data_IF_918993313262
#
_entry.id   IF_918993313262
#
_cell.length_a   1.000
_cell.length_b   1.000
_cell.length_c   1.000
_cell.angle_alpha   90.00
_cell.angle_beta   90.00
_cell.angle_gamma   90.00
#
_symmetry.space_group_name_H-M   'P 1'
#
loop_
_entity.id
_entity.type
_entity.pdbx_description
1 polymer ?
#
# COMPACT_ATOMS: atom_id res chain seq x y z
N UNK A 1 -9.76 -21.11 -21.64
CA UNK A 1 -9.52 -20.28 -21.15
C UNK A 1 -9.17 -19.36 -20.69
N UNK A 2 -10.02 -18.25 -20.88
CA UNK A 2 -8.58 -17.12 -21.04
C UNK A 2 -7.19 -16.93 -19.39
N UNK A 3 -6.41 -16.72 -19.53
CA UNK A 3 -5.54 -16.91 -19.23
C UNK A 3 -5.89 -15.49 -18.23
N UNK A 4 -5.88 -16.28 -16.57
CA UNK A 4 -6.09 -15.08 -15.77
C UNK A 4 -4.92 -14.70 -15.43
N UNK A 5 -5.13 -13.12 -15.90
CA UNK A 5 -3.54 -12.27 -15.41
C UNK A 5 -3.47 -12.38 -14.13
N UNK A 6 -2.32 -12.83 -13.28
CA UNK A 6 -1.61 -13.58 -11.93
C UNK A 6 -1.83 -12.02 -11.36
N UNK A 7 -0.89 -11.24 -11.87
CA UNK A 7 -0.64 -9.84 -11.68
C UNK A 7 -1.81 -9.25 -10.98
N UNK A 8 -3.05 -9.29 -11.88
CA UNK A 8 -4.44 -8.51 -11.80
C UNK A 8 -4.92 -9.21 -9.75
N UNK A 9 -4.94 -10.83 -10.21
CA UNK A 9 -5.55 -11.44 -8.86
C UNK A 9 -4.75 -10.85 -7.33
N UNK A 10 -3.33 -10.52 -7.72
CA UNK A 10 -2.40 -10.50 -6.43
C UNK A 10 -2.91 -8.97 -6.04
N UNK A 11 -3.24 -8.37 -6.65
CA UNK A 11 -3.40 -6.92 -6.56
C UNK A 11 -4.78 -6.69 -6.03
N UNK A 12 -5.75 -7.39 -6.41
CA UNK A 12 -7.00 -6.91 -5.60
C UNK A 12 -7.19 -7.76 -4.53
N UNK A 13 -6.43 -9.48 -4.60
CA UNK A 13 -6.02 -9.18 -3.05
C UNK A 13 -5.19 -8.19 -2.18
N UNK A 14 -4.30 -7.90 -2.43
CA UNK A 14 -3.51 -6.96 -1.61
C UNK A 14 -4.61 -6.05 -1.26
N UNK A 15 -5.42 -5.51 -2.16
CA UNK A 15 -6.33 -4.49 -1.77
C UNK A 15 -7.40 -4.97 -0.74
N UNK A 16 -7.90 -5.89 -0.80
CA UNK A 16 -8.92 -6.48 0.06
C UNK A 16 -7.99 -6.65 1.20
N UNK A 17 -7.03 -7.05 1.29
CA UNK A 17 -6.24 -7.15 2.77
C UNK A 17 -6.04 -6.03 3.05
N UNK A 18 -5.45 -4.87 2.58
CA UNK A 18 -5.35 -3.88 2.91
C UNK A 18 -6.42 -2.96 3.58
N UNK A 19 -7.97 -3.07 2.97
CA UNK A 19 -8.99 -2.40 3.32
C UNK A 19 -9.54 -3.20 4.45
N UNK A 20 -9.25 -4.19 4.95
CA UNK A 20 -9.42 -5.06 6.31
C UNK A 20 -8.24 -4.78 7.36
N UNK A 21 -7.24 -4.55 7.05
CA UNK A 21 -5.80 -4.00 7.90
C UNK A 21 -6.49 -2.52 8.09
N UNK A 22 -6.80 -1.76 7.06
CA UNK A 22 -7.20 -0.17 7.49
C UNK A 22 -8.42 -0.13 8.72
N UNK A 23 -9.23 -1.12 8.26
CA UNK A 23 -10.19 -0.98 8.91
C UNK A 23 -10.08 -1.68 10.66
N UNK A 24 -8.95 -2.45 10.90
CA UNK A 24 -8.89 -3.08 12.34
C UNK A 24 -7.67 -1.95 12.72
N UNK A 25 -6.82 -1.16 12.26
CA UNK A 25 -6.19 0.14 12.36
C UNK A 25 -7.13 1.04 12.99
N UNK A 26 -7.98 1.25 12.21
CA UNK A 26 -8.98 2.44 12.79
C UNK A 26 -9.62 1.92 14.09
N UNK A 27 -10.02 0.42 14.51
CA UNK A 27 -10.96 0.00 15.26
C UNK A 27 -10.07 0.43 16.42
N UNK A 28 -8.54 -0.38 16.26
CA UNK A 28 -7.26 -0.93 17.41
C UNK A 28 -6.86 0.88 17.71
N UNK A 29 -6.75 1.89 16.65
CA UNK A 29 -6.01 3.60 17.43
C UNK A 29 -7.20 4.33 17.80
N UNK A 30 -8.41 3.68 17.58
CA UNK A 30 -9.43 4.88 18.24
C UNK A 30 -9.41 5.29 19.36
N UNK A 31 -8.99 5.85 19.74
CA UNK A 31 -8.11 6.47 21.29
C UNK A 31 -9.85 6.96 21.92
N UNK A 32 -10.38 7.62 21.03
CA UNK A 32 -12.08 8.12 22.12
C UNK A 32 -12.07 6.53 23.07
N UNK A 33 -11.79 5.15 22.26
CA UNK A 33 -12.41 4.04 22.95
C UNK A 33 -11.89 3.65 24.13
N UNK A 34 -10.37 3.93 24.35
CA UNK A 34 -9.87 4.04 25.22
C UNK A 34 -10.27 4.23 26.86
N UNK A 35 -11.46 4.87 26.83
CA UNK A 35 -12.02 5.50 28.44
C UNK A 35 -12.97 4.57 28.75
N UNK A 36 -11.87 3.13 28.34
CA UNK A 36 -12.89 1.71 29.10
C UNK A 36 -12.03 1.03 30.66
N UNK A 37 -12.70 1.65 31.88
CA UNK A 37 -11.82 0.76 32.78
C UNK A 37 -10.27 1.01 33.17
N UNK A 38 -9.91 0.83 32.39
CA UNK A 38 -8.04 0.97 33.07
C UNK A 38 -7.29 2.32 31.87
N UNK A 39 -7.50 3.71 32.43
CA UNK A 39 -6.57 4.02 31.33
C UNK A 39 -5.29 4.21 31.36
N UNK A 40 -5.02 3.47 30.12
CA UNK A 40 -3.23 3.29 29.91
C UNK A 40 -2.28 4.10 30.29
N UNK A 41 -1.00 4.32 30.46
CA UNK A 41 0.18 5.16 31.20
C UNK A 41 0.09 5.95 30.10
N UNK A 42 0.78 7.48 30.60
CA UNK A 42 1.22 8.39 29.49
C UNK A 42 1.97 8.16 28.47
N UNK A 43 3.27 7.06 28.87
CA UNK A 43 4.15 6.55 27.82
C UNK A 43 3.72 5.66 27.00
N UNK A 44 2.34 4.60 27.76
CA UNK A 44 1.67 3.56 26.40
C UNK A 44 0.57 4.55 25.66
N UNK A 45 -0.03 5.52 26.03
CA UNK A 45 -0.58 5.92 25.09
C UNK A 45 0.14 7.07 24.11
N UNK A 46 0.95 7.54 24.23
CA UNK A 46 2.02 8.55 23.19
C UNK A 46 2.76 7.33 22.41
N UNK A 47 2.91 5.85 22.63
CA UNK A 47 3.64 4.58 21.71
C UNK A 47 2.46 4.56 21.00
N UNK A 48 1.26 4.19 21.01
CA UNK A 48 -0.26 4.20 20.91
C UNK A 48 -0.35 5.23 19.70
N UNK A 49 -0.27 6.22 20.11
CA UNK A 49 -0.34 7.56 19.05
C UNK A 49 0.27 7.67 18.22
N UNK A 50 1.87 7.64 18.45
CA UNK A 50 2.87 7.46 17.33
C UNK A 50 2.54 6.37 16.31
N UNK A 51 2.32 4.94 17.18
CA UNK A 51 2.68 3.92 15.86
C UNK A 51 1.20 3.90 15.57
N UNK A 52 0.16 4.07 15.87
CA UNK A 52 -1.08 4.50 15.08
C UNK A 52 -0.98 5.23 13.92
N UNK A 53 -0.35 6.53 14.27
CA UNK A 53 -0.46 7.52 13.27
C UNK A 53 0.61 6.58 12.30
N UNK A 54 1.70 6.38 12.10
CA UNK A 54 2.59 5.29 11.39
C UNK A 54 2.13 4.43 10.40
N UNK A 55 1.33 3.73 10.92
CA UNK A 55 0.48 2.43 10.70
C UNK A 55 -0.47 3.03 9.33
N UNK A 56 -1.30 4.09 10.04
CA UNK A 56 -2.20 4.25 9.12
C UNK A 56 -2.15 5.02 7.95
N UNK A 57 -0.68 5.72 8.16
CA UNK A 57 0.06 6.45 6.85
C UNK A 57 0.21 5.41 6.16
N UNK A 58 1.09 4.54 6.08
CA UNK A 58 1.51 3.14 5.56
C UNK A 58 0.37 2.67 4.88
N UNK A 59 -0.28 2.16 5.40
CA UNK A 59 -1.85 1.55 5.18
C UNK A 59 -2.70 2.50 3.97
N UNK A 60 -2.36 3.95 3.94
CA UNK A 60 -2.46 4.85 3.17
C UNK A 60 -1.59 4.83 1.69
N UNK A 61 -0.58 4.78 2.05
CA UNK A 61 0.60 4.79 0.65
C UNK A 61 0.16 3.30 0.39
N UNK A 62 0.37 2.64 0.76
CA UNK A 62 -0.44 0.78 -0.08
C UNK A 62 -1.81 1.14 -0.94
N UNK A 63 -2.39 1.62 -0.28
CA UNK A 63 -4.02 1.48 -0.97
C UNK A 63 -3.63 3.16 -1.74
N UNK A 64 -3.28 4.15 -1.81
CA UNK A 64 -3.17 4.99 -3.15
C UNK A 64 -2.25 3.71 -4.25
N UNK A 65 -1.28 3.29 -4.02
CA UNK A 65 -0.35 2.66 -4.97
C UNK A 65 -1.09 1.39 -5.43
N UNK A 66 -1.78 0.45 -4.68
CA UNK A 66 -3.33 -0.32 -5.07
C UNK A 66 -4.02 0.42 -6.20
N UNK A 67 -4.36 1.58 -5.90
CA UNK A 67 -5.88 2.09 -6.54
C UNK A 67 -5.18 2.79 -8.05
N UNK A 68 -3.87 3.25 -8.08
CA UNK A 68 -2.75 3.67 -8.94
C UNK A 68 -2.97 2.37 -9.88
N UNK A 69 -2.72 1.28 -9.34
CA UNK A 69 -2.48 -0.05 -10.22
C UNK A 69 -3.60 -0.45 -10.77
N UNK A 70 -5.01 -0.25 -10.41
CA UNK A 70 -6.27 -0.64 -10.52
C UNK A 70 -6.95 -0.07 -11.42
N UNK A 71 -6.72 1.53 -11.24
CA UNK A 71 -7.10 2.30 -12.27
C UNK A 71 -5.48 2.44 -14.01
N UNK A 72 -4.92 2.29 -13.37
CA UNK A 72 -3.50 1.41 -14.74
C UNK A 72 -4.30 0.27 -15.76
N UNK A 73 -4.81 -0.57 -14.69
CA UNK A 73 -5.51 -1.76 -15.43
C UNK A 73 -6.51 -1.81 -16.14
N UNK A 74 -7.35 -0.65 -15.69
CA UNK A 74 -8.74 -0.22 -16.38
C UNK A 74 -8.62 0.48 -17.41
N UNK A 75 -7.43 1.00 -17.76
CA UNK A 75 -7.16 1.64 -18.57
C UNK A 75 -7.38 3.60 -18.01
N UNK A 76 -7.80 3.57 -17.21
CA UNK A 76 -7.88 4.95 -16.67
C UNK A 76 -6.66 5.93 -16.09
N UNK A 77 -5.35 5.24 -16.15
CA UNK A 77 -4.18 5.45 -16.03
C UNK A 77 -3.27 5.16 -17.29
N UNK A 78 -2.55 6.34 -17.92
CA UNK A 78 -1.60 5.68 -18.54
C UNK A 78 -0.35 5.62 -18.01
N UNK A 79 0.88 4.43 -18.48
CA UNK A 79 1.92 3.93 -18.01
C UNK A 79 2.65 5.16 -17.63
N UNK A 80 2.62 6.48 -18.46
CA UNK A 80 3.65 7.75 -18.12
C UNK A 80 3.18 8.51 -16.98
N UNK A 81 1.74 8.38 -16.47
CA UNK A 81 0.99 8.80 -15.42
C UNK A 81 1.06 8.11 -13.97
N UNK A 82 1.48 6.25 -14.54
CA UNK A 82 1.17 5.82 -13.20
C UNK A 82 3.05 6.07 -12.59
N UNK A 83 4.07 5.87 -13.50
CA UNK A 83 5.36 6.11 -13.08
C UNK A 83 5.27 7.44 -12.25
N UNK A 84 5.05 8.57 -12.75
CA UNK A 84 5.10 9.96 -12.10
C UNK A 84 4.51 9.45 -10.27
N UNK A 85 3.11 9.14 -10.32
CA UNK A 85 2.01 9.03 -9.21
C UNK A 85 1.97 7.82 -8.75
N UNK A 86 2.35 6.43 -9.10
CA UNK A 86 2.21 5.63 -8.47
C UNK A 86 3.68 4.82 -7.79
N UNK A 87 4.54 5.60 -7.05
CA UNK A 87 5.79 5.69 -6.32
C UNK A 87 5.20 4.92 -4.79
N UNK A 88 5.43 3.93 -4.31
CA UNK A 88 5.47 3.49 -3.43
C UNK A 88 6.73 4.46 -1.89
N UNK A 89 6.31 5.32 -1.47
CA UNK A 89 7.41 6.01 -0.43
C UNK A 89 7.71 4.76 0.52
N UNK A 90 8.91 5.29 0.85
CA UNK A 90 9.92 4.22 1.50
C UNK A 90 9.17 4.53 2.78
N UNK A 91 9.10 3.79 4.32
CA UNK A 91 9.37 4.17 5.22
C UNK A 91 9.49 3.48 6.23
N UNK A 92 9.75 4.67 7.90
CA UNK A 92 10.85 3.62 8.74
C UNK A 92 9.62 3.03 9.61
N UNK A 93 10.65 1.67 9.86
CA UNK A 93 9.92 0.73 10.59
C UNK A 93 9.31 1.30 11.88
N UNK A 94 8.41 0.62 12.64
CA UNK A 94 8.00 0.70 13.80
C UNK A 94 9.18 0.94 15.30
N UNK A 95 9.07 1.65 15.78
CA UNK A 95 10.02 1.63 17.28
C UNK A 95 10.09 0.92 18.33
N UNK A 96 11.11 0.19 18.35
CA UNK A 96 10.87 -1.05 19.23
C UNK A 96 10.81 -0.62 20.46
N UNK A 97 10.77 0.40 21.07
CA UNK A 97 10.67 0.99 22.43
C UNK A 97 9.34 1.03 22.76
N UNK A 98 8.59 1.78 21.70
CA UNK A 98 7.22 2.33 21.19
C UNK A 98 6.31 0.80 21.44
N UNK A 99 6.99 -0.48 20.23
CA UNK A 99 6.40 -1.40 20.71
C UNK A 99 6.10 -2.38 21.91
N UNK A 100 7.00 -2.47 22.50
CA UNK A 100 7.57 -2.92 23.98
C UNK A 100 6.91 -2.47 24.82
N UNK A 101 5.76 -1.37 24.50
CA UNK A 101 4.81 -0.35 25.80
C UNK A 101 3.12 -0.91 25.05
N UNK A 102 3.29 -1.53 23.85
CA UNK A 102 2.02 -2.36 22.80
C UNK A 102 1.75 -3.85 23.59
N UNK A 103 0.18 -3.32 23.42
CA UNK A 103 -0.58 -5.20 23.88
C UNK A 103 -0.08 -5.73 22.50
N UNK A 104 0.07 -7.49 22.42
CA UNK A 104 0.31 -8.33 21.74
C UNK A 104 -0.37 -7.89 20.49
N UNK A 105 -2.09 -8.22 20.65
CA UNK A 105 -2.21 -8.01 19.55
C UNK A 105 -2.40 -6.53 18.55
N UNK A 106 -2.17 -5.49 19.17
CA UNK A 106 -1.80 -4.19 18.43
C UNK A 106 -0.03 -4.08 17.66
N UNK A 107 0.72 -4.65 18.45
CA UNK A 107 2.13 -5.18 18.09
C UNK A 107 2.23 -5.46 16.58
N UNK A 108 0.86 -6.99 16.52
CA UNK A 108 0.78 -7.88 15.27
C UNK A 108 0.02 -7.29 14.59
N UNK A 109 -0.70 -6.12 14.87
CA UNK A 109 -1.45 -5.46 13.39
C UNK A 109 -0.41 -4.30 12.83
N UNK A 110 0.43 -3.87 13.66
CA UNK A 110 1.45 -3.31 13.47
C UNK A 110 2.55 -3.87 12.08
N UNK A 111 2.64 -5.04 12.69
CA UNK A 111 3.82 -6.05 11.99
C UNK A 111 2.73 -6.61 10.77
N UNK A 112 1.72 -6.64 10.30
CA UNK A 112 1.47 -7.32 9.56
C UNK A 112 1.01 -5.84 8.14
N UNK A 113 0.90 -4.73 8.64
CA UNK A 113 1.29 -3.48 8.41
C UNK A 113 2.15 -3.57 7.47
N UNK A 114 3.69 -3.49 7.99
CA UNK A 114 4.71 -3.92 7.58
C UNK A 114 5.64 -4.96 6.54
N UNK A 115 4.45 -5.98 6.95
CA UNK A 115 4.47 -7.39 6.02
C UNK A 115 3.84 -6.64 5.33
N UNK A 116 2.89 -6.23 5.01
CA UNK A 116 1.78 -5.58 3.59
C UNK A 116 3.11 -4.55 2.54
N UNK A 117 3.23 -3.57 3.58
CA UNK A 117 3.67 -2.77 2.73
C UNK A 117 5.14 -2.79 2.16
N UNK A 118 5.76 -3.85 2.60
CA UNK A 118 7.18 -4.55 2.02
C UNK A 118 6.78 -5.58 0.88
N UNK A 119 5.97 -6.15 0.94
CA UNK A 119 4.87 -7.15 -0.20
C UNK A 119 4.84 -6.05 -1.32
N UNK A 120 3.83 -4.99 -1.03
CA UNK A 120 3.77 -4.29 -2.04
C UNK A 120 4.68 -2.99 -2.49
N UNK A 121 6.00 -2.97 -1.96
CA UNK A 121 7.40 -2.40 -2.15
C UNK A 121 8.14 -3.22 -3.48
N UNK A 122 7.90 -4.53 -2.83
CA UNK A 122 8.77 -5.49 -3.69
C UNK A 122 7.76 -5.30 -5.42
N UNK A 123 6.66 -5.36 -5.12
CA UNK A 123 5.78 -5.66 -6.27
C UNK A 123 5.97 -4.28 -7.41
N UNK A 124 6.53 -2.96 -6.39
CA UNK A 124 6.39 -2.03 -7.37
C UNK A 124 8.02 -2.32 -7.87
N UNK A 125 8.92 -2.17 -7.17
CA UNK A 125 10.35 -2.39 -7.95
C UNK A 125 10.10 -3.45 -9.16
N UNK A 126 9.61 -4.32 -8.94
CA UNK A 126 9.57 -5.52 -10.07
C UNK A 126 8.78 -5.19 -11.07
N UNK A 127 7.74 -3.89 -11.06
CA UNK A 127 6.95 -3.40 -12.09
C UNK A 127 8.04 -2.38 -12.35
N UNK A 128 8.67 -1.29 -11.92
CA UNK A 128 9.45 -0.37 -12.63
C UNK A 128 10.73 -1.33 -12.83
N UNK A 129 11.15 -1.86 -12.37
CA UNK A 129 12.35 -2.79 -13.22
C UNK A 129 11.88 -3.13 -14.97
N UNK A 130 10.53 -3.54 -15.08
CA UNK A 130 10.14 -4.43 -15.92
C UNK A 130 9.24 -2.81 -17.15
N UNK A 131 9.27 -2.16 -16.37
CA UNK A 131 9.09 -0.74 -17.53
C UNK A 131 9.86 0.21 -18.10
N UNK A 132 11.20 -0.40 -17.65
CA UNK A 132 12.39 0.13 -18.59
C UNK A 132 12.32 -0.25 -20.08
N UNK A 133 11.69 -1.27 -20.40
CA UNK A 133 11.83 -2.00 -21.42
C UNK A 133 10.07 -1.54 -22.00
N UNK A 134 10.33 -0.67 -23.15
CA UNK A 134 8.86 0.31 -23.83
C UNK A 134 8.48 -0.61 -23.81
N UNK A 135 6.67 -0.62 -23.36
CA UNK A 135 5.82 -1.51 -23.39
C UNK A 135 5.27 -1.52 -25.17
N UNK A 136 5.78 -2.98 -25.50
CA UNK A 136 5.04 -3.20 -26.88
C UNK A 136 4.06 -2.25 -27.30
N UNK A 137 2.80 -2.17 -26.72
CA UNK A 137 1.71 -1.13 -26.65
C UNK A 137 2.23 0.34 -27.14
N UNK A 138 3.07 0.85 -26.60
CA UNK A 138 3.74 1.96 -26.68
C UNK A 138 4.41 2.01 -28.05
N UNK A 139 5.23 1.31 -28.41
CA UNK A 139 5.85 0.97 -29.31
C UNK A 139 4.80 0.82 -30.69
N UNK A 140 3.70 0.31 -30.63
CA UNK A 140 2.48 -0.03 -31.85
C UNK A 140 1.79 1.49 -31.97
N UNK A 141 1.43 2.00 -30.34
CA UNK A 141 0.97 3.55 -30.31
C UNK A 141 2.10 3.96 -31.60
N UNK A 142 2.89 4.25 -31.84
CA UNK A 142 3.84 5.04 -32.44
C UNK A 142 4.19 4.80 -33.84
N UNK A 143 4.11 3.27 -34.31
CA UNK A 143 3.79 2.78 -35.11
C UNK A 143 2.42 3.03 -35.92
N UNK A 144 1.68 2.65 -35.12
CA UNK A 144 -0.01 3.60 -36.02
C UNK A 144 -0.16 4.87 -36.07
N UNK A 145 0.33 5.76 -35.22
CA UNK A 145 0.76 7.46 -35.90
C UNK A 145 1.71 7.61 -36.41
N UNK A 146 2.62 6.81 -37.17
CA UNK A 146 3.56 6.72 -38.09
C UNK A 146 3.14 6.78 -39.23
N UNK A 147 2.06 5.82 -39.47
CA UNK A 147 0.95 4.91 -40.68
C UNK A 147 -0.10 6.00 -40.87
N UNK A 148 -0.48 6.75 -40.08
CA UNK A 148 -1.38 7.71 -39.90
C UNK A 148 -0.77 8.96 -40.85
N UNK A 149 0.04 9.05 -40.83
CA UNK A 149 0.87 10.71 -41.67
C UNK A 149 1.02 10.36 -42.90
N UNK A 150 1.00 8.98 -43.59
CA UNK A 150 2.01 9.31 -45.10
C UNK A 150 0.43 8.54 -45.38
#
# INVERSE_FOLDING_TARGET
MPTRDINCEIIEELYSQALVLADDARSVFDLRRTDTAVQPDDLTRVALSIEGLRTTTRLMHVLAWLLNQRAYRSGELSAGQLARSGRLPDEPPADADNLALLEPATRALIEEGEALHARVARLDREWRANAGEPPVEELRGRITAAFARG
#
